data_IF_981499092350
#
_entry.id   IF_981499092350
#
_cell.length_a   1.000
_cell.length_b   1.000
_cell.length_c   1.000
_cell.angle_alpha   90.00
_cell.angle_beta   90.00
_cell.angle_gamma   90.00
#
_symmetry.space_group_name_H-M   'P 1'
#
loop_
_entity.id
_entity.type
_entity.pdbx_description
1 polymer ?
#
# COMPACT_ATOMS: atom_id res chain seq x y z
N UNK A 1 -15.06 -20.21 -3.11
CA UNK A 1 -14.30 -19.02 -3.58
C UNK A 1 -14.09 -18.34 -1.70
N UNK A 2 -12.41 -18.22 -1.57
CA UNK A 2 -12.21 -17.66 -0.34
C UNK A 2 -12.27 -16.30 0.10
N UNK A 3 -13.11 -15.59 0.92
CA UNK A 3 -13.19 -14.16 0.99
C UNK A 3 -11.93 -13.98 1.30
N UNK A 4 -11.98 -12.79 0.50
CA UNK A 4 -10.21 -11.58 0.74
C UNK A 4 -10.16 -11.35 2.47
N UNK A 5 -11.40 -10.67 2.80
CA UNK A 5 -11.44 -10.29 4.52
C UNK A 5 -11.00 -11.19 5.21
N UNK A 6 -12.17 -12.58 4.72
CA UNK A 6 -11.87 -13.67 6.09
C UNK A 6 -9.93 -14.04 5.76
N UNK A 7 -9.41 -14.23 5.01
CA UNK A 7 -8.06 -14.63 4.61
C UNK A 7 -7.22 -13.70 5.46
N UNK A 8 -7.58 -12.39 5.11
CA UNK A 8 -6.91 -11.70 6.33
C UNK A 8 -6.95 -11.63 7.55
N UNK A 9 -7.81 -11.91 7.85
CA UNK A 9 -8.58 -11.99 9.53
C UNK A 9 -8.10 -13.42 9.92
N UNK A 10 -7.90 -14.48 8.83
CA UNK A 10 -7.41 -15.19 9.50
C UNK A 10 -5.77 -15.50 9.62
N UNK A 11 -5.13 -15.06 8.65
CA UNK A 11 -3.50 -14.37 8.36
C UNK A 11 -3.18 -13.47 9.97
N UNK A 12 -4.33 -12.42 10.17
CA UNK A 12 -4.05 -11.59 11.62
C UNK A 12 -3.89 -12.72 13.04
N UNK A 13 -4.59 -13.30 12.95
CA UNK A 13 -5.01 -14.51 13.97
C UNK A 13 -4.58 -15.20 14.13
N UNK A 14 -3.65 -15.80 12.97
CA UNK A 14 -2.25 -16.77 12.69
C UNK A 14 -0.96 -16.53 12.95
N UNK A 15 -0.69 -14.69 13.34
CA UNK A 15 0.24 -14.17 13.33
C UNK A 15 0.26 -13.39 14.57
N UNK A 16 -0.68 -13.31 15.71
CA UNK A 16 -1.05 -12.82 16.86
C UNK A 16 -1.19 -11.49 16.50
N UNK A 17 -1.62 -10.91 15.65
CA UNK A 17 -2.00 -9.56 14.89
C UNK A 17 -3.31 -8.63 15.57
N UNK A 18 -3.69 -7.62 15.43
CA UNK A 18 -4.68 -6.74 16.07
C UNK A 18 -5.86 -7.26 14.78
N UNK A 19 -6.49 -6.99 15.31
CA UNK A 19 -7.76 -6.97 14.39
C UNK A 19 -7.87 -6.42 13.04
N UNK A 20 -7.96 -6.41 11.75
CA UNK A 20 -7.69 -5.42 10.67
C UNK A 20 -9.53 -4.85 10.74
N UNK A 21 -9.30 -3.40 10.43
CA UNK A 21 -10.39 -2.44 10.10
C UNK A 21 -10.60 -2.24 8.95
N UNK A 22 -11.82 -2.22 8.37
CA UNK A 22 -12.55 -2.17 6.68
C UNK A 22 -12.92 -0.78 6.89
N UNK A 23 -12.97 0.31 6.33
CA UNK A 23 -13.91 1.29 6.50
C UNK A 23 -14.07 2.14 4.75
N UNK A 24 -15.09 1.51 4.02
CA UNK A 24 -15.16 1.58 2.84
C UNK A 24 -16.42 3.03 2.28
N UNK A 25 -15.89 3.87 1.37
CA UNK A 25 -16.40 4.96 1.14
C UNK A 25 -16.65 4.74 -0.12
N UNK A 26 -18.18 5.06 -0.55
CA UNK A 26 -18.85 5.23 -1.94
C UNK A 26 -18.25 6.92 -2.64
N UNK A 27 -17.69 6.73 -3.56
CA UNK A 27 -17.58 8.13 -3.97
C UNK A 27 -17.87 7.92 -5.77
N UNK A 28 -17.83 9.14 -6.19
CA UNK A 28 -18.06 8.86 -7.69
C UNK A 28 -20.00 9.65 -8.35
N UNK A 29 -20.18 9.38 -9.28
CA UNK A 29 -21.38 9.74 -9.90
C UNK A 29 -22.27 8.12 -10.30
N UNK A 30 -23.32 8.21 -10.86
CA UNK A 30 -24.48 7.57 -10.82
C UNK A 30 -23.76 6.39 -12.09
N UNK A 31 -23.27 6.96 -13.04
CA UNK A 31 -22.47 6.62 -14.40
C UNK A 31 -21.33 6.17 -14.07
N UNK A 32 -20.43 6.54 -13.23
CA UNK A 32 -19.11 6.00 -12.64
C UNK A 32 -19.25 5.48 -11.46
N UNK A 33 -19.32 5.04 -10.81
CA UNK A 33 -19.07 4.84 -9.12
C UNK A 33 -17.90 3.99 -9.13
N UNK A 34 -17.44 5.09 -8.16
CA UNK A 34 -16.10 4.49 -7.63
C UNK A 34 -16.23 4.41 -5.69
N UNK A 35 -16.02 2.86 -5.62
CA UNK A 35 -15.78 3.07 -4.02
C UNK A 35 -14.12 2.57 -3.71
N UNK A 36 -14.33 3.09 -2.45
CA UNK A 36 -12.40 3.02 -1.83
C UNK A 36 -12.89 2.53 -0.53
N UNK A 37 -11.69 1.44 -0.40
CA UNK A 37 -11.88 0.72 0.44
C UNK A 37 -10.58 0.86 1.72
N UNK A 38 -10.31 1.22 2.82
CA UNK A 38 -9.20 1.32 3.42
C UNK A 38 -9.31 0.42 4.66
N UNK A 39 -8.15 -0.38 4.75
CA UNK A 39 -7.57 -1.63 5.46
C UNK A 39 -6.79 -0.77 6.58
N UNK A 40 -7.16 -0.84 7.91
CA UNK A 40 -6.59 -0.51 9.26
C UNK A 40 -5.88 -1.82 10.31
N UNK A 41 -5.04 -1.08 10.56
CA UNK A 41 -4.47 -2.36 11.50
C UNK A 41 -3.77 -1.46 12.69
N UNK A 42 -4.63 -1.50 14.19
CA UNK A 42 -4.56 -0.39 15.16
C UNK A 42 -4.19 0.96 15.12
N UNK A 43 -5.23 1.33 13.88
CA UNK A 43 -5.83 2.38 13.88
C UNK A 43 -4.47 3.24 12.86
N UNK A 44 -3.75 2.36 12.12
CA UNK A 44 -2.49 2.83 11.27
C UNK A 44 -2.90 1.91 9.67
N UNK A 45 -2.79 2.92 8.40
CA UNK A 45 -3.56 2.35 7.29
C UNK A 45 -2.54 1.54 6.73
N UNK A 46 -2.78 0.24 6.91
CA UNK A 46 -2.43 -0.32 5.74
C UNK A 46 -2.17 -0.82 4.43
N UNK A 47 -3.42 -0.71 3.82
CA UNK A 47 -3.89 -0.38 2.40
C UNK A 47 -4.89 0.27 2.52
N UNK A 48 -5.21 0.44 0.89
CA UNK A 48 -6.61 1.05 0.10
C UNK A 48 -6.20 -0.10 -1.14
N UNK A 49 -7.97 -0.02 -1.14
CA UNK A 49 -8.12 -0.94 -2.81
C UNK A 49 -9.48 -0.03 -3.13
N UNK A 50 -9.35 0.25 -4.39
CA UNK A 50 -10.43 0.52 -5.30
C UNK A 50 -11.27 -0.53 -6.00
N UNK A 51 -12.38 -0.04 -5.94
CA UNK A 51 -13.43 -0.59 -7.41
C UNK A 51 -14.45 0.55 -7.66
N UNK A 52 -15.43 -0.29 -8.83
CA UNK A 52 -16.52 -0.13 -8.82
C UNK A 52 -17.49 -0.44 -8.38
N UNK A 53 -17.39 -1.57 -7.54
CA UNK A 53 -18.34 -1.54 -6.27
C UNK A 53 -17.80 -2.07 -5.09
N UNK A 54 -18.54 -1.75 -3.93
CA UNK A 54 -17.75 -1.88 -2.62
C UNK A 54 -17.29 -3.63 -2.34
N UNK A 55 -17.73 -4.52 -3.11
CA UNK A 55 -17.26 -5.17 -2.66
C UNK A 55 -15.65 -6.05 -3.58
N UNK A 56 -15.68 -4.86 -4.53
CA UNK A 56 -14.38 -4.98 -5.39
C UNK A 56 -13.34 -4.37 -4.70
N UNK A 57 -13.54 -3.10 -4.05
CA UNK A 57 -12.74 -2.23 -3.40
C UNK A 57 -12.81 -2.98 -2.26
N UNK A 58 -12.91 -3.39 -1.24
CA UNK A 58 -13.10 -4.88 -0.15
C UNK A 58 -11.81 -5.63 -0.54
N UNK A 59 -12.45 -6.22 -1.76
CA UNK A 59 -11.04 -7.48 -2.37
C UNK A 59 -9.96 -6.75 -2.46
N UNK A 60 -9.63 -5.75 -3.24
CA UNK A 60 -8.78 -5.18 -3.41
C UNK A 60 -7.63 -4.81 -2.32
N UNK A 61 -8.63 -4.09 -1.32
CA UNK A 61 -7.67 -3.59 -0.25
C UNK A 61 -7.01 -4.25 1.00
N UNK A 62 -7.97 -5.78 0.73
CA UNK A 62 -7.62 -6.84 1.95
C UNK A 62 -6.58 -8.08 1.08
N UNK A 63 -6.62 -7.84 -0.27
CA UNK A 63 -5.21 -8.64 -1.17
C UNK A 63 -4.01 -7.89 -0.98
N UNK A 64 -4.12 -6.53 -0.83
CA UNK A 64 -2.52 -5.64 -0.43
C UNK A 64 -2.64 -5.88 0.44
N UNK A 65 -3.39 -5.66 1.45
CA UNK A 65 -3.22 -5.31 3.26
C UNK A 65 -2.40 -7.27 3.52
N UNK A 66 -2.59 -8.08 2.63
CA UNK A 66 -2.37 -9.44 3.26
C UNK A 66 -0.74 -9.80 2.72
N UNK A 67 -0.63 -8.96 1.03
CA UNK A 67 0.44 -9.44 0.55
C UNK A 67 1.41 -8.32 1.54
N UNK A 68 1.44 -7.08 1.94
CA UNK A 68 1.61 -5.95 3.02
C UNK A 68 2.13 -6.66 3.86
N UNK A 69 0.90 -7.29 5.17
CA UNK A 69 1.83 -8.39 5.91
C UNK A 69 2.62 -9.55 5.51
N UNK A 70 2.77 -10.20 4.42
CA UNK A 70 3.01 -11.33 4.41
C UNK A 70 4.61 -10.83 3.92
N UNK A 71 4.74 -9.42 3.38
CA UNK A 71 6.27 -8.97 3.54
C UNK A 71 6.91 -8.84 4.83
N UNK A 72 6.20 -7.80 5.51
CA UNK A 72 6.82 -7.76 7.14
C UNK A 72 6.64 -8.53 7.93
N UNK A 73 6.03 -9.86 7.67
CA UNK A 73 5.63 -11.31 9.10
C UNK A 73 6.35 -11.96 8.29
N UNK A 74 6.71 -12.49 7.08
CA UNK A 74 6.31 -13.31 6.14
C UNK A 74 5.63 -14.35 6.16
N UNK A 75 5.80 -15.32 5.28
CA UNK A 75 4.70 -16.70 4.94
C UNK A 75 3.91 -17.12 6.18
N UNK A 76 2.44 -17.11 6.61
CA UNK A 76 2.18 -18.20 7.32
C UNK A 76 2.48 -19.57 7.46
N UNK A 77 3.53 -19.83 8.11
CA UNK A 77 4.21 -21.34 8.52
C UNK A 77 2.99 -22.28 9.14
N UNK A 78 2.59 -23.04 7.87
CA UNK A 78 1.46 -24.29 7.77
C UNK A 78 2.14 -25.08 8.97
N UNK A 79 1.24 -25.36 10.17
CA UNK A 79 1.73 -26.59 11.56
C UNK A 79 1.60 -27.73 10.64
N UNK A 80 2.57 -28.19 10.38
CA UNK A 80 3.19 -29.61 10.17
C UNK A 80 3.52 -29.77 11.74
N UNK A 81 2.91 -30.73 12.17
CA UNK A 81 2.56 -31.83 13.50
C UNK A 81 4.25 -32.08 13.62
N UNK A 82 5.34 -31.86 14.01
CA UNK A 82 5.56 -33.22 14.25
C UNK A 82 7.10 -32.61 15.44
N UNK A 83 7.09 -33.10 17.02
CA UNK A 83 7.82 -33.26 17.73
C UNK A 83 9.30 -32.78 18.06
N UNK A 84 9.38 -32.36 20.02
CA UNK A 84 10.69 -31.97 20.41
C UNK A 84 12.01 -32.16 19.97
N UNK A 85 12.70 -30.82 19.67
CA UNK A 85 13.79 -31.19 20.09
C UNK A 85 14.80 -29.77 20.34
N UNK A 86 15.07 -29.56 21.30
CA UNK A 86 16.05 -27.93 21.74
C UNK A 86 17.51 -28.53 21.83
N UNK A 87 18.63 -27.92 22.52
CA UNK A 87 19.38 -27.35 21.25
C UNK A 87 21.01 -27.71 21.76
N UNK A 88 22.15 -27.77 20.39
CA UNK A 88 23.16 -27.37 20.65
C UNK A 88 23.79 -27.18 19.40
N UNK A 89 24.75 -25.92 19.07
CA UNK A 89 25.24 -25.07 19.62
C UNK A 89 25.96 -23.90 18.61
N UNK A 90 26.31 -22.24 18.87
CA UNK A 90 27.31 -21.82 18.58
C UNK A 90 28.13 -22.24 17.75
N UNK A 91 28.64 -21.06 16.34
CA UNK A 91 28.94 -19.71 16.71
C UNK A 91 29.06 -18.96 15.91
N UNK A 92 28.49 -17.74 15.14
CA UNK A 92 29.51 -16.47 15.42
C UNK A 92 30.11 -16.37 13.90
N UNK A 93 30.15 -15.35 13.22
CA UNK A 93 30.20 -13.75 13.52
C UNK A 93 30.51 -13.50 11.85
N UNK A 94 30.25 -11.96 11.41
CA UNK A 94 30.75 -11.27 11.01
C UNK A 94 30.47 -10.31 10.05
N UNK A 95 30.34 -9.11 10.49
CA UNK A 95 30.28 -7.72 9.51
C UNK A 95 29.27 -7.63 8.62
N UNK A 96 28.49 -6.66 9.32
CA UNK A 96 27.72 -5.11 8.71
C UNK A 96 28.35 -4.68 8.07
N UNK A 97 26.94 -4.35 6.58
CA UNK A 97 27.26 -2.94 6.61
C UNK A 97 26.11 -2.21 6.63
N UNK A 98 25.89 -1.66 7.10
CA UNK A 98 24.45 -0.72 7.47
C UNK A 98 23.86 -0.56 5.98
N UNK A 99 23.19 -1.09 5.71
CA UNK A 99 22.05 -0.55 3.99
C UNK A 99 21.29 0.70 4.64
N UNK A 100 21.94 1.96 4.34
CA UNK A 100 21.43 2.80 5.03
C UNK A 100 20.13 2.77 4.51
N UNK A 101 19.08 2.62 5.59
CA UNK A 101 17.76 2.29 5.60
C UNK A 101 17.25 4.10 4.90
N UNK A 102 17.33 4.61 4.07
CA UNK A 102 16.54 5.80 3.40
C UNK A 102 15.01 4.95 4.04
N UNK A 103 14.67 6.03 5.38
CA UNK A 103 13.28 5.96 6.19
C UNK A 103 12.04 6.81 5.16
N UNK A 104 12.79 7.00 4.12
CA UNK A 104 11.42 7.56 2.79
C UNK A 104 11.00 6.22 2.19
N UNK A 105 11.46 4.92 2.24
CA UNK A 105 10.85 4.11 1.71
C UNK A 105 9.94 3.14 2.63
N UNK A 106 9.51 3.51 3.95
CA UNK A 106 8.63 2.94 4.59
C UNK A 106 7.84 3.74 5.13
N UNK A 107 8.12 4.89 5.21
CA UNK A 107 7.21 6.20 5.11
C UNK A 107 6.49 6.27 4.15
N UNK A 108 5.21 6.52 3.48
CA UNK A 108 4.77 7.04 2.19
C UNK A 108 5.61 8.46 1.50
N UNK A 109 5.61 8.42 0.32
CA UNK A 109 6.20 9.70 0.27
C UNK A 109 6.04 10.71 0.93
N UNK A 110 6.69 11.79 1.66
CA UNK A 110 5.84 13.32 2.34
C UNK A 110 5.29 14.00 1.34
N UNK A 111 4.07 13.91 1.89
CA UNK A 111 2.94 14.80 1.08
C UNK A 111 2.60 16.23 1.27
N UNK A 112 3.42 16.95 0.56
CA UNK A 112 3.38 18.45 0.27
C UNK A 112 2.02 18.94 -0.59
N UNK A 113 1.15 19.18 0.39
CA UNK A 113 -0.20 19.52 -0.90
C UNK A 113 0.27 20.74 -1.41
N UNK A 114 0.95 21.58 -1.20
CA UNK A 114 1.16 22.44 -2.60
C UNK A 114 2.01 21.96 -3.71
N UNK A 115 2.70 21.10 -3.78
CA UNK A 115 3.67 20.18 -4.60
C UNK A 115 2.97 19.27 -5.14
N UNK A 116 2.04 18.81 -4.45
CA UNK A 116 1.50 17.69 -5.17
C UNK A 116 -0.11 18.43 -5.76
N UNK A 117 -0.74 19.87 -5.93
CA UNK A 117 -1.39 20.07 -6.12
C UNK A 117 -0.93 20.84 -7.48
N UNK A 118 0.55 21.31 -7.15
CA UNK A 118 1.09 21.43 -8.52
C UNK A 118 1.16 19.94 -9.47
N UNK A 119 1.30 19.38 -9.43
CA UNK A 119 1.89 17.94 -10.00
C UNK A 119 0.22 17.37 -10.92
N UNK A 120 -0.79 17.55 -9.69
CA UNK A 120 -2.03 17.71 -10.74
C UNK A 120 -2.20 18.11 -11.18
N UNK A 121 -2.06 19.79 -11.30
CA UNK A 121 -2.22 20.56 -12.25
C UNK A 121 -1.07 20.54 -13.55
N UNK A 122 -0.51 20.07 -13.69
CA UNK A 122 0.59 19.49 -14.66
C UNK A 122 0.28 18.67 -15.55
N UNK A 123 0.23 17.84 -14.48
CA UNK A 123 -0.42 16.18 -15.18
C UNK A 123 -1.80 16.24 -16.01
N UNK A 124 -2.62 17.29 -15.52
CA UNK A 124 -4.08 17.48 -15.86
C UNK A 124 -3.55 18.47 -17.02
N UNK A 125 -2.93 18.94 -17.48
CA UNK A 125 -2.89 20.01 -18.62
C UNK A 125 -1.85 19.03 -19.69
N UNK A 126 -1.83 18.02 -19.34
CA UNK A 126 -0.49 16.98 -20.07
C UNK A 126 -1.53 16.27 -20.92
N UNK A 127 -2.90 15.95 -19.81
CA UNK A 127 -3.42 14.82 -20.90
C UNK A 127 -4.22 14.88 -22.00
N UNK A 128 -4.27 14.17 -22.70
CA UNK A 128 -5.04 14.52 -24.24
C UNK A 128 -6.88 14.81 -23.46
N UNK A 129 -7.40 15.65 -23.78
CA UNK A 129 -8.83 15.58 -23.69
C UNK A 129 -9.54 14.69 -24.60
N UNK A 130 -9.37 13.78 -25.15
CA UNK A 130 -9.56 12.80 -26.00
C UNK A 130 -9.72 11.44 -25.45
N UNK A 131 -9.19 11.24 -24.13
CA UNK A 131 -9.06 10.05 -22.98
C UNK A 131 -10.18 10.17 -22.21
N UNK A 132 -11.07 8.81 -22.07
CA UNK A 132 -11.84 8.88 -21.51
C UNK A 132 -12.38 7.84 -20.35
N UNK A 133 -12.75 8.15 -18.76
CA UNK A 133 -12.53 7.38 -18.03
C UNK A 133 -11.55 6.68 -17.32
N UNK A 134 -11.37 5.53 -17.27
CA UNK A 134 -10.01 4.65 -16.56
C UNK A 134 -8.76 5.12 -17.34
N UNK A 135 -8.63 5.41 -18.68
CA UNK A 135 -7.46 5.33 -18.89
C UNK A 135 -6.92 6.88 -18.45
N UNK A 136 -7.84 8.04 -18.35
CA UNK A 136 -7.46 9.23 -17.96
C UNK A 136 -7.09 9.68 -16.88
N UNK A 137 -7.63 8.34 -15.86
CA UNK A 137 -7.44 8.22 -13.93
C UNK A 137 -6.24 7.86 -14.20
N UNK A 138 -5.47 6.01 -14.52
CA UNK A 138 -4.73 6.04 -14.90
C UNK A 138 -3.02 6.43 -15.22
N UNK A 139 -3.53 7.52 -15.99
CA UNK A 139 -2.17 8.23 -16.85
C UNK A 139 -2.09 9.48 -15.90
N UNK A 140 -3.38 10.06 -15.54
CA UNK A 140 -3.08 11.29 -14.55
C UNK A 140 -2.31 10.55 -13.41
N UNK A 141 -3.06 9.55 -12.58
CA UNK A 141 -2.05 9.32 -11.52
C UNK A 141 -0.37 8.76 -11.57
N UNK A 142 -0.18 8.57 -12.60
CA UNK A 142 1.47 7.93 -13.39
C UNK A 142 1.92 9.16 -13.95
N UNK A 143 1.48 10.35 -14.54
CA UNK A 143 2.21 11.93 -14.69
C UNK A 143 2.39 12.51 -13.10
N UNK A 144 1.17 12.73 -12.34
CA UNK A 144 1.07 13.05 -11.30
C UNK A 144 2.44 12.67 -10.63
N UNK A 145 2.24 11.05 -10.16
CA UNK A 145 3.26 10.92 -9.90
C UNK A 145 4.85 10.95 -10.29
N UNK A 146 4.92 11.11 -11.62
CA UNK A 146 6.54 11.22 -12.19
C UNK A 146 7.06 12.95 -12.21
N UNK A 147 5.73 13.93 -12.00
CA UNK A 147 6.05 15.50 -11.60
C UNK A 147 6.27 15.69 -10.54
N UNK A 148 5.40 14.50 -9.51
CA UNK A 148 5.47 14.80 -7.81
C UNK A 148 6.94 15.04 -7.55
N UNK A 149 7.80 13.89 -7.63
CA UNK A 149 8.53 13.34 -7.57
C UNK A 149 9.82 14.41 -8.26
N UNK A 150 9.67 15.21 -9.70
CA UNK A 150 10.52 15.83 -9.92
C UNK A 150 10.54 17.00 -9.24
N UNK A 151 9.42 17.21 -9.02
CA UNK A 151 9.28 18.84 -7.94
C UNK A 151 9.99 18.36 -6.93
N UNK A 152 10.08 17.27 -6.36
CA UNK A 152 10.21 17.20 -4.88
C UNK A 152 12.19 17.01 -4.71
N UNK A 153 12.69 16.46 -6.16
CA UNK A 153 14.12 16.67 -6.45
C UNK A 153 14.74 17.82 -6.76
N UNK A 154 14.08 18.52 -7.41
CA UNK A 154 14.21 19.89 -7.26
C UNK A 154 14.25 21.02 -6.59
N UNK A 155 13.30 20.80 -5.12
CA UNK A 155 13.11 21.12 -4.20
C UNK A 155 13.94 20.86 -3.12
N UNK A 156 14.92 19.67 -3.13
CA UNK A 156 15.76 19.03 -2.58
C UNK A 156 17.16 19.47 -3.37
N UNK A 157 17.42 19.94 -4.68
CA UNK A 157 18.52 20.64 -4.73
C UNK A 157 18.75 22.30 -4.71
N UNK A 158 17.67 22.99 -4.35
CA UNK A 158 17.31 23.89 -3.88
C UNK A 158 18.23 24.30 -2.24
N UNK A 159 17.93 23.37 -1.24
CA UNK A 159 18.44 23.30 -0.13
C UNK A 159 19.86 23.13 0.08
N UNK A 160 20.71 23.12 -0.71
CA UNK A 160 22.26 23.11 -0.41
C UNK A 160 23.10 24.31 -0.85
#
# INVERSE_FOLDING_TARGET
MTHPKSALNAYCQSKNLPTPTFETRGTGTEDDPLFISDVSLDGELLATGQGRSKREAERVAAELALEHLRRIHGEPQSKSRKRRRKPRGSSESSAERPAEANPAAQAGWPVYPEVLAEALRIADARLPQTMKGRDVREELARFAGDVYKALLEELGQEAR
#
